data_IF_208913302014
#
_entry.id   IF_208913302014
#
_cell.length_a   1.000
_cell.length_b   1.000
_cell.length_c   1.000
_cell.angle_alpha   90.00
_cell.angle_beta   90.00
_cell.angle_gamma   90.00
#
_symmetry.space_group_name_H-M   'P 1'
#
loop_
_entity.id
_entity.type
_entity.pdbx_description
1 polymer ?
#
# COMPACT_ATOMS: atom_id res chain seq x y z
N UNK A 1 8.01 -17.84 10.54
CA UNK A 1 6.89 -17.61 9.34
C UNK A 1 7.75 -16.47 8.78
N UNK A 2 7.69 -16.40 7.28
CA UNK A 2 8.97 -15.17 7.13
C UNK A 2 7.51 -14.14 6.57
N UNK A 3 7.92 -12.97 7.11
CA UNK A 3 7.41 -11.69 6.88
C UNK A 3 6.79 -11.46 5.34
N UNK A 4 7.62 -12.05 4.12
CA UNK A 4 6.94 -11.82 3.07
C UNK A 4 5.58 -12.84 2.87
N UNK A 5 6.41 -14.03 3.13
CA UNK A 5 5.17 -14.81 3.09
C UNK A 5 3.39 -14.71 3.82
N UNK A 6 3.73 -14.00 4.82
CA UNK A 6 2.77 -13.38 5.50
C UNK A 6 2.28 -12.39 4.85
N UNK A 7 2.88 -11.35 4.27
CA UNK A 7 2.37 -10.51 3.77
C UNK A 7 1.55 -10.60 2.18
N UNK A 8 2.07 -11.17 1.28
CA UNK A 8 1.05 -12.10 0.43
C UNK A 8 -0.16 -12.80 0.83
N UNK A 9 0.33 -13.97 1.83
CA UNK A 9 -0.77 -14.68 2.30
C UNK A 9 -1.84 -13.64 2.75
N UNK A 10 -2.07 -12.40 3.57
CA UNK A 10 -2.39 -11.45 3.77
C UNK A 10 -3.28 -10.65 3.15
N UNK A 11 -2.83 -10.06 1.84
CA UNK A 11 -3.53 -9.98 0.67
C UNK A 11 -3.90 -10.69 -0.15
N UNK A 12 -3.86 -11.80 -0.29
CA UNK A 12 -4.54 -12.84 -1.38
C UNK A 12 -5.68 -12.98 -0.48
N UNK A 13 -5.71 -13.60 0.83
CA UNK A 13 -7.23 -14.14 1.18
C UNK A 13 -7.65 -13.26 1.63
N UNK A 14 -7.59 -11.15 1.81
CA UNK A 14 -8.42 -10.29 1.84
C UNK A 14 -8.95 -10.22 0.21
N UNK A 15 -8.71 -10.02 -0.70
CA UNK A 15 -8.54 -10.48 -1.91
C UNK A 15 -9.54 -11.36 -2.28
N UNK A 16 -9.44 -12.55 -2.09
CA UNK A 16 -10.37 -13.67 -2.49
C UNK A 16 -11.08 -13.76 -1.56
N UNK A 17 -11.37 -12.92 -0.32
CA UNK A 17 -12.59 -12.38 0.39
C UNK A 17 -13.70 -11.70 -0.30
N UNK A 18 -13.63 -10.94 -1.11
CA UNK A 18 -13.73 -9.33 -1.60
C UNK A 18 -14.52 -10.20 -2.70
N UNK A 19 -13.69 -11.08 -3.46
CA UNK A 19 -13.78 -11.29 -4.73
C UNK A 19 -14.76 -12.66 -4.68
N UNK A 20 -14.63 -14.04 -4.03
CA UNK A 20 -15.55 -14.62 -3.44
C UNK A 20 -16.47 -14.41 -2.56
N UNK A 21 -16.85 -13.42 -1.97
CA UNK A 21 -17.82 -12.76 -1.45
C UNK A 21 -18.60 -12.56 -3.01
N UNK A 22 -18.29 -11.35 -3.73
CA UNK A 22 -19.16 -11.07 -4.32
C UNK A 22 -19.49 -12.18 -5.72
N UNK A 23 -18.65 -12.91 -6.25
CA UNK A 23 -18.87 -13.97 -6.83
C UNK A 23 -20.43 -15.08 -5.91
N UNK A 24 -20.41 -15.19 -4.51
CA UNK A 24 -21.56 -16.06 -4.17
C UNK A 24 -22.61 -14.87 -4.15
N UNK A 25 -22.89 -14.03 -3.85
CA UNK A 25 -23.84 -13.05 -4.31
C UNK A 25 -24.32 -12.42 -5.36
N UNK A 26 -23.54 -12.48 -6.37
CA UNK A 26 -23.49 -12.28 -7.96
C UNK A 26 -23.90 -12.81 -8.99
N UNK A 27 -22.84 -13.88 -8.63
CA UNK A 27 -22.54 -15.06 -10.10
C UNK A 27 -21.42 -14.60 -10.61
N UNK A 28 -20.90 -13.59 -10.41
CA UNK A 28 -19.55 -12.67 -11.47
C UNK A 28 -18.94 -12.86 -11.18
N UNK A 29 -17.38 -12.98 -12.08
CA UNK A 29 -15.88 -12.51 -11.72
C UNK A 29 -15.51 -11.83 -12.36
N UNK A 30 -16.29 -10.90 -12.11
CA UNK A 30 -15.48 -9.25 -13.02
C UNK A 30 -13.78 -9.39 -12.70
N UNK A 31 -13.03 -8.63 -13.72
CA UNK A 31 -11.80 -8.59 -13.77
C UNK A 31 -11.56 -7.23 -12.72
N UNK A 32 -12.00 -5.97 -13.35
CA UNK A 32 -11.97 -4.76 -12.64
C UNK A 32 -12.36 -5.30 -10.72
N UNK A 33 -13.79 -5.50 -10.72
CA UNK A 33 -13.32 -5.71 -9.36
C UNK A 33 -12.16 -6.18 -8.67
N UNK A 34 -11.95 -7.30 -9.28
CA UNK A 34 -11.27 -8.28 -8.62
C UNK A 34 -9.53 -7.62 -8.15
N UNK A 35 -9.18 -6.51 -9.58
CA UNK A 35 -7.82 -5.62 -9.33
C UNK A 35 -8.07 -4.42 -8.42
N UNK A 36 -9.43 -4.44 -8.49
CA UNK A 36 -9.81 -3.56 -6.90
C UNK A 36 -9.33 -4.21 -5.75
N UNK A 37 -10.05 -5.12 -5.62
CA UNK A 37 -10.45 -6.19 -4.27
C UNK A 37 -8.32 -6.45 -3.99
N UNK A 38 -7.99 -6.47 -5.23
CA UNK A 38 -6.22 -6.71 -4.71
C UNK A 38 -5.33 -5.67 -4.22
N UNK A 39 -5.60 -4.04 -5.01
CA UNK A 39 -4.82 -3.04 -4.76
C UNK A 39 -5.80 -2.76 -2.70
N UNK A 40 -6.84 -2.81 -3.19
CA UNK A 40 -7.53 -2.62 -1.66
C UNK A 40 -6.97 -3.33 -0.76
N UNK A 41 -7.18 -4.47 -0.41
CA UNK A 41 -6.11 -5.28 0.58
C UNK A 41 -4.59 -5.19 0.50
N UNK A 42 -3.84 -4.74 -0.81
CA UNK A 42 -2.26 -4.33 -0.43
C UNK A 42 -2.19 -3.01 0.40
N UNK A 43 -3.28 -2.37 -0.04
CA UNK A 43 -3.58 -0.46 0.46
C UNK A 43 -3.95 -1.49 2.04
N UNK A 44 -4.87 -1.70 2.83
CA UNK A 44 -4.94 -2.23 3.72
C UNK A 44 -3.71 -2.76 4.68
N UNK A 45 -3.00 -3.45 3.79
CA UNK A 45 -1.72 -4.22 4.62
C UNK A 45 -0.37 -3.23 4.73
N UNK A 46 -0.42 -2.18 3.55
CA UNK A 46 0.12 -1.17 3.83
C UNK A 46 0.29 0.31 4.96
N UNK A 47 -1.14 -0.01 4.92
CA UNK A 47 -1.64 1.46 5.88
C UNK A 47 -1.41 0.77 7.12
N UNK A 48 -1.33 -0.46 7.85
CA UNK A 48 -1.08 -1.12 8.70
C UNK A 48 0.69 -1.11 9.09
N UNK A 49 1.43 -1.05 8.01
CA UNK A 49 2.60 -0.68 7.98
C UNK A 49 3.21 0.98 8.12
N UNK A 50 2.33 1.46 7.45
CA UNK A 50 2.31 3.16 8.04
C UNK A 50 2.26 3.23 9.39
N UNK A 51 1.29 2.90 9.92
CA UNK A 51 1.10 2.73 11.19
C UNK A 51 2.21 2.96 12.00
N UNK A 52 2.40 1.68 11.68
CA UNK A 52 3.81 0.85 12.50
C UNK A 52 5.40 1.99 12.01
N UNK A 53 5.15 2.85 11.19
CA UNK A 53 6.15 3.49 10.84
C UNK A 53 6.36 4.77 12.42
N UNK A 54 5.16 5.14 12.19
CA UNK A 54 4.90 6.28 13.21
C UNK A 54 4.76 5.88 14.59
N UNK A 55 4.76 4.52 15.06
CA UNK A 55 4.33 4.02 16.21
C UNK A 55 6.54 3.98 16.54
N UNK A 56 6.92 3.84 15.64
CA UNK A 56 8.30 2.84 16.05
C UNK A 56 9.10 3.72 15.32
N UNK A 57 9.06 4.48 15.22
CA UNK A 57 9.73 6.02 14.19
C UNK A 57 11.61 5.87 14.61
N UNK A 58 11.50 5.89 16.17
CA UNK A 58 12.92 5.86 16.96
C UNK A 58 13.70 4.75 16.69
N UNK A 59 12.65 3.62 16.93
CA UNK A 59 13.62 2.30 16.41
C UNK A 59 13.85 1.67 14.84
N UNK A 60 13.57 2.60 14.02
CA UNK A 60 13.55 2.38 12.39
C UNK A 60 15.36 3.27 12.47
N UNK A 61 15.10 4.08 13.36
CA UNK A 61 16.63 5.00 13.10
C UNK A 61 17.32 4.15 13.55
N UNK A 62 17.67 3.78 14.62
CA UNK A 62 18.46 2.60 15.18
C UNK A 62 18.74 1.18 14.25
N UNK A 63 17.55 0.93 13.97
CA UNK A 63 17.33 -0.44 13.36
C UNK A 63 17.86 -0.05 12.19
N UNK A 64 18.03 0.52 11.08
CA UNK A 64 18.35 1.12 10.02
C UNK A 64 20.35 0.83 9.81
N UNK A 65 20.45 1.09 10.85
CA UNK A 65 22.45 0.95 11.02
C UNK A 65 22.23 -0.74 10.70
N UNK A 66 21.74 -1.20 11.43
CA UNK A 66 21.57 -3.20 11.72
C UNK A 66 21.25 -3.08 10.70
N UNK A 67 20.52 -3.37 9.79
CA UNK A 67 20.48 -3.52 8.03
C UNK A 67 21.27 -3.61 6.91
N UNK A 68 22.14 -2.39 7.69
CA UNK A 68 23.10 -1.21 6.72
C UNK A 68 24.58 -2.47 6.80
N UNK A 69 24.53 -2.67 8.22
CA UNK A 69 25.71 -3.67 8.36
C UNK A 69 25.54 -5.11 8.24
N UNK A 70 24.07 -5.60 8.06
CA UNK A 70 23.72 -6.81 7.72
C UNK A 70 23.88 -7.15 5.88
N UNK A 71 23.70 -5.93 4.85
CA UNK A 71 24.02 -5.86 3.47
C UNK A 71 25.76 -6.01 3.25
N UNK A 72 26.33 -5.26 4.00
CA UNK A 72 27.35 -5.61 3.74
C UNK A 72 28.57 -6.84 3.69
N UNK A 73 27.71 -7.69 5.14
CA UNK A 73 28.06 -9.16 5.30
C UNK A 73 27.22 -9.89 4.07
N UNK A 74 26.13 -9.21 3.99
CA UNK A 74 25.84 -10.68 3.27
C UNK A 74 25.42 -10.35 1.39
N UNK A 75 25.96 -9.18 0.87
CA UNK A 75 25.17 -8.79 -0.26
C UNK A 75 23.92 -8.53 -0.65
N UNK A 76 23.45 -8.96 0.05
CA UNK A 76 21.87 -8.63 -0.66
C UNK A 76 21.03 -7.65 0.24
N UNK A 77 19.89 -7.13 -0.47
CA UNK A 77 19.33 -5.89 -0.62
C UNK A 77 18.65 -6.06 1.05
N UNK A 78 18.85 -4.89 2.38
CA UNK A 78 18.25 -5.21 3.60
C UNK A 78 16.48 -5.71 3.23
N UNK A 79 15.40 -5.40 2.52
CA UNK A 79 14.12 -5.48 2.50
C UNK A 79 14.05 -7.14 2.69
N UNK A 80 14.95 -7.53 1.50
CA UNK A 80 14.87 -9.14 0.71
C UNK A 80 14.77 -9.75 1.90
N UNK A 81 16.01 -9.57 2.77
CA UNK A 81 16.50 -10.38 3.99
C UNK A 81 15.60 -10.40 4.90
N UNK A 82 14.62 -9.17 5.35
CA UNK A 82 13.79 -8.45 6.02
C UNK A 82 13.10 -9.94 5.77
N UNK A 83 12.33 -9.79 4.51
CA UNK A 83 11.36 -10.53 3.90
C UNK A 83 11.27 -12.00 3.83
N UNK A 84 12.68 -12.32 4.34
CA UNK A 84 13.19 -13.93 4.21
C UNK A 84 13.13 -14.61 5.59
N UNK A 85 13.29 -13.94 6.21
CA UNK A 85 13.68 -14.04 7.88
C UNK A 85 13.07 -14.55 8.59
N UNK A 86 12.54 -15.50 9.44
CA UNK A 86 12.00 -16.06 10.30
C UNK A 86 11.46 -15.79 11.25
N UNK A 87 10.08 -14.98 11.69
CA UNK A 87 9.67 -14.43 13.25
C UNK A 87 8.36 -15.61 13.37
N UNK A 88 8.59 -15.27 14.90
CA UNK A 88 7.46 -16.45 15.43
C UNK A 88 5.99 -15.93 14.98
N UNK A 89 4.72 -16.78 14.92
CA UNK A 89 3.72 -16.10 14.71
C UNK A 89 3.44 -15.35 15.73
N UNK A 90 3.04 -15.87 17.15
CA UNK A 90 2.52 -14.82 17.85
C UNK A 90 3.55 -13.34 17.96
N UNK A 91 4.31 -12.90 17.25
CA UNK A 91 4.95 -11.76 16.68
C UNK A 91 4.95 -11.18 15.76
N UNK A 92 4.10 -11.82 14.61
CA UNK A 92 3.86 -11.66 13.19
C UNK A 92 3.20 -9.84 12.98
N UNK A 93 2.34 -9.77 14.20
CA UNK A 93 2.24 -8.89 14.30
C UNK A 93 2.33 -7.82 15.12
N UNK A 94 3.60 -7.61 15.50
CA UNK A 94 3.94 -6.86 16.37
C UNK A 94 4.30 -6.17 15.57
N UNK A 95 4.21 -4.34 16.25
CA UNK A 95 4.67 -3.28 15.22
C UNK A 95 6.07 -3.09 14.88
N UNK A 96 7.09 -3.82 16.24
CA UNK A 96 8.14 -3.71 16.14
C UNK A 96 8.58 -4.73 14.48
N UNK A 97 7.74 -5.77 14.57
CA UNK A 97 8.58 -6.23 13.29
C UNK A 97 8.26 -5.90 11.79
N UNK A 98 6.72 -5.29 12.02
CA UNK A 98 6.61 -4.09 10.78
C UNK A 98 7.65 -2.97 10.39
N UNK A 99 7.92 -2.41 11.33
CA UNK A 99 8.87 -1.01 11.79
C UNK A 99 10.33 -1.65 10.97
N UNK A 100 11.01 -2.51 10.99
CA UNK A 100 11.77 -3.55 9.98
C UNK A 100 11.49 -3.40 8.91
N UNK A 101 10.16 -2.91 8.10
CA UNK A 101 10.08 -2.47 5.98
C UNK A 101 10.70 -1.36 6.32
N UNK A 102 9.98 -0.11 7.09
CA UNK A 102 10.89 0.72 7.30
C UNK A 102 11.67 1.17 7.40
N UNK A 103 12.56 0.07 8.45
CA UNK A 103 14.07 0.66 8.51
C UNK A 103 14.73 0.26 6.98
N UNK A 104 14.54 -1.00 6.52
CA UNK A 104 14.95 -0.97 5.09
C UNK A 104 14.50 -0.19 3.98
N UNK A 105 13.58 0.14 4.40
CA UNK A 105 13.68 1.26 2.74
C UNK A 105 13.85 2.72 3.07
N UNK A 106 14.20 2.96 4.46
CA UNK A 106 15.19 4.46 4.65
C UNK A 106 16.26 4.55 4.47
N UNK A 107 16.72 2.93 3.79
CA UNK A 107 17.98 2.69 3.18
C UNK A 107 18.34 3.38 2.18
N UNK A 108 17.43 3.54 1.26
CA UNK A 108 17.01 3.82 -0.17
C UNK A 108 16.43 4.94 0.28
N UNK A 109 15.44 5.36 0.55
CA UNK A 109 14.78 6.68 0.73
C UNK A 109 15.05 7.51 2.60
N UNK A 110 16.17 8.18 2.50
CA UNK A 110 15.92 8.56 3.79
C UNK A 110 14.45 9.44 4.21
N UNK A 111 13.89 9.92 4.12
CA UNK A 111 12.79 10.64 4.05
C UNK A 111 12.14 10.24 5.21
N UNK A 112 11.68 8.43 4.99
CA UNK A 112 11.10 8.19 5.95
C UNK A 112 11.54 8.30 7.33
N UNK A 113 12.70 8.27 7.91
CA UNK A 113 13.66 8.92 8.82
C UNK A 113 13.24 10.41 9.27
N UNK A 114 12.90 11.82 8.45
CA UNK A 114 12.88 13.22 8.66
C UNK A 114 11.35 13.26 8.83
N UNK A 115 10.67 13.06 10.12
CA UNK A 115 9.08 13.87 10.13
C UNK A 115 8.85 15.47 9.35
N UNK A 116 9.63 15.76 8.71
CA UNK A 116 9.68 17.01 8.24
C UNK A 116 9.57 16.92 6.86
N UNK A 117 9.60 15.52 6.27
CA UNK A 117 9.53 15.51 4.94
C UNK A 117 7.94 15.01 4.58
N UNK A 118 7.69 15.52 3.14
CA UNK A 118 6.31 14.92 2.66
C UNK A 118 6.17 13.36 2.55
N UNK A 119 6.98 12.39 2.16
CA UNK A 119 6.90 10.88 2.58
C UNK A 119 6.79 10.77 3.62
N UNK A 120 7.17 10.86 4.91
CA UNK A 120 6.85 10.75 6.20
C UNK A 120 5.54 11.14 6.47
N UNK A 121 4.81 12.45 6.41
CA UNK A 121 3.21 13.29 6.70
C UNK A 121 2.61 12.20 6.09
N UNK A 122 2.43 12.12 4.52
CA UNK A 122 1.82 11.54 3.88
C UNK A 122 1.22 10.06 4.00
N UNK A 123 2.44 9.43 4.06
CA UNK A 123 2.21 8.22 4.38
C UNK A 123 1.65 7.67 5.84
N UNK A 124 2.20 8.36 6.92
CA UNK A 124 1.75 8.70 8.31
C UNK A 124 -0.12 9.26 7.64
N UNK A 125 -0.18 9.97 7.34
CA UNK A 125 -1.79 10.09 7.04
C UNK A 125 -2.54 8.89 6.28
N UNK A 126 -1.70 7.90 5.48
CA UNK A 126 -2.69 7.80 4.75
C UNK A 126 -2.76 6.17 5.65
N UNK A 127 -1.58 5.48 6.32
CA UNK A 127 -2.18 4.89 7.38
C UNK A 127 -3.47 4.95 8.23
N UNK A 128 -3.49 6.21 9.11
CA UNK A 128 -4.62 6.27 10.06
C UNK A 128 -5.76 6.77 9.35
N UNK A 129 -5.87 7.35 8.05
CA UNK A 129 -7.03 8.17 7.36
C UNK A 129 -7.39 6.81 6.16
N UNK A 130 -6.97 6.42 5.46
CA UNK A 130 -7.37 5.75 4.29
C UNK A 130 -7.96 4.36 4.92
N UNK A 131 -7.92 3.59 5.88
CA UNK A 131 -8.50 2.19 5.96
C UNK A 131 -9.81 2.23 5.72
N UNK A 132 -10.09 2.98 6.73
CA UNK A 132 -11.94 3.49 7.11
C UNK A 132 -12.39 3.51 6.16
N UNK A 133 -12.41 4.60 5.10
CA UNK A 133 -13.15 4.91 4.13
C UNK A 133 -12.55 3.55 2.49
N UNK A 134 -11.13 3.04 2.83
CA UNK A 134 -11.06 1.53 2.41
C UNK A 134 -11.89 1.18 2.21
N UNK A 135 -12.32 0.24 3.31
CA UNK A 135 -13.26 -0.93 4.06
C UNK A 135 -14.86 -0.46 3.44
N UNK A 136 -14.92 0.63 3.51
CA UNK A 136 -16.43 0.89 3.47
C UNK A 136 -16.64 1.12 1.80
N UNK A 137 -15.46 1.47 0.71
CA UNK A 137 -15.58 1.73 -0.99
C UNK A 137 -15.54 -0.27 -1.39
N UNK A 138 -14.52 -0.81 -0.17
CA UNK A 138 -14.35 -2.36 -0.88
C UNK A 138 -15.68 -2.93 -0.41
N UNK A 139 -16.49 -2.76 0.67
CA UNK A 139 -17.73 -3.27 1.05
C UNK A 139 -18.45 -2.86 0.07
N UNK A 140 -18.61 -1.60 -0.07
CA UNK A 140 -19.62 -0.51 -1.17
C UNK A 140 -19.73 -1.60 -3.00
N UNK A 141 -17.91 -1.86 -2.59
CA UNK A 141 -17.77 -2.38 -4.19
C UNK A 141 -18.11 -3.91 -4.53
N UNK A 142 -18.22 -4.72 -3.44
CA UNK A 142 -18.13 -6.18 -2.94
C UNK A 142 -19.78 -6.75 -3.17
N UNK A 143 -20.66 -5.51 -2.50
CA UNK A 143 -21.96 -5.95 -1.79
C UNK A 143 -23.29 -5.06 -2.26
N UNK A 144 -22.60 -3.89 -2.76
CA UNK A 144 -23.60 -2.74 -3.72
C UNK A 144 -24.43 -2.49 -2.24
N UNK A 145 -23.84 -2.43 -0.88
CA UNK A 145 -24.24 -2.06 0.50
C UNK A 145 -24.82 -0.31 0.42
N UNK A 146 -24.61 0.77 -0.56
CA UNK A 146 -24.91 1.71 -0.61
C UNK A 146 -25.02 2.26 -2.32
N UNK A 147 -25.97 3.50 -1.96
CA UNK A 147 -25.92 4.18 -3.79
C UNK A 147 -24.70 4.20 -4.62
N UNK A 148 -24.53 3.34 -5.70
CA UNK A 148 -23.54 4.06 -6.27
C UNK A 148 -23.11 5.05 -6.94
N UNK A 149 -23.75 6.26 -6.53
CA UNK A 149 -23.27 7.70 -6.81
C UNK A 149 -22.44 7.79 -5.78
N UNK A 150 -22.94 7.51 -4.22
CA UNK A 150 -22.24 7.80 -3.40
C UNK A 150 -20.82 7.06 -3.03
N UNK A 151 -21.17 5.65 -3.52
CA UNK A 151 -19.87 4.88 -3.55
C UNK A 151 -18.65 5.91 -4.38
N UNK A 152 -19.32 6.18 -6.07
CA UNK A 152 -18.27 6.53 -6.66
C UNK A 152 -17.77 8.25 -6.09
N UNK A 153 -18.47 8.73 -5.35
CA UNK A 153 -18.05 9.94 -4.77
C UNK A 153 -16.99 9.91 -3.54
N UNK A 154 -17.07 8.81 -2.81
CA UNK A 154 -16.33 8.50 -2.30
C UNK A 154 -14.64 8.09 -2.77
N UNK A 155 -14.99 6.84 -3.62
CA UNK A 155 -13.92 6.01 -4.34
C UNK A 155 -12.88 7.49 -5.24
N UNK A 156 -13.58 8.35 -5.62
CA UNK A 156 -12.91 9.72 -6.94
C UNK A 156 -12.18 10.15 -5.43
N UNK A 157 -12.73 10.53 -4.83
CA UNK A 157 -11.82 11.31 -3.86
C UNK A 157 -10.33 10.67 -3.20
N UNK A 158 -10.82 9.36 -2.74
CA UNK A 158 -9.70 8.35 -2.24
C UNK A 158 -9.15 7.97 -3.24
N UNK A 159 -9.10 7.65 -4.75
CA UNK A 159 -8.44 7.68 -5.87
C UNK A 159 -7.39 8.92 -6.35
N UNK A 160 -8.59 9.56 -6.26
CA UNK A 160 -7.29 10.93 -6.18
C UNK A 160 -6.47 10.97 -5.30
N UNK A 161 -6.68 11.34 -4.15
CA UNK A 161 -5.74 11.13 -3.03
C UNK A 161 -4.58 10.16 -3.27
N UNK A 162 -4.87 9.06 -3.73
CA UNK A 162 -3.55 8.32 -3.93
C UNK A 162 -2.88 8.37 -4.93
N UNK A 163 -3.37 8.58 -5.96
CA UNK A 163 -2.67 8.70 -7.40
C UNK A 163 -1.93 10.59 -7.51
N UNK A 164 -2.36 11.37 -6.58
CA UNK A 164 -1.98 12.64 -6.16
C UNK A 164 -0.60 12.83 -5.44
N UNK A 165 -1.04 11.95 -4.41
CA UNK A 165 0.18 11.74 -2.80
C UNK A 165 1.29 11.01 -3.65
N UNK A 166 1.15 10.14 -4.35
CA UNK A 166 2.08 9.47 -5.02
C UNK A 166 2.79 10.15 -5.97
N UNK A 167 2.37 10.99 -6.78
CA UNK A 167 2.72 11.86 -7.84
C UNK A 167 3.83 13.08 -6.83
N UNK A 168 3.20 13.29 -6.27
CA UNK A 168 3.94 14.69 -5.17
C UNK A 168 4.82 13.99 -5.01
N UNK A 169 5.05 12.65 -4.14
CA UNK A 169 6.06 12.06 -3.38
C UNK A 169 7.12 11.57 -4.42
N UNK A 170 6.87 11.35 -5.48
CA UNK A 170 7.66 11.01 -6.92
C UNK A 170 8.13 12.65 -7.18
N UNK A 171 7.80 13.72 -7.43
CA UNK A 171 8.51 14.73 -7.56
C UNK A 171 9.34 15.42 -6.43
N UNK A 172 8.79 15.44 -5.23
CA UNK A 172 9.39 15.43 -4.01
C UNK A 172 10.53 14.92 -3.91
N UNK A 173 10.89 13.48 -4.26
CA UNK A 173 12.15 12.86 -4.58
C UNK A 173 13.34 13.05 -5.43
N UNK A 174 12.73 13.88 -6.77
CA UNK A 174 13.56 14.27 -7.58
C UNK A 174 13.70 15.08 -7.35
N UNK A 175 13.17 16.30 -6.74
CA UNK A 175 13.04 17.62 -6.60
C UNK A 175 14.97 17.85 -5.17
N UNK A 176 14.60 16.58 -4.18
CA UNK A 176 15.58 16.78 -3.33
C UNK A 176 16.80 16.14 -3.54
N UNK A 177 17.08 15.33 -4.72
CA UNK A 177 18.27 14.83 -5.72
C UNK A 177 18.48 13.56 -5.21
N UNK A 178 17.32 13.09 -4.41
CA UNK A 178 17.44 11.78 -3.64
C UNK A 178 17.81 10.64 -4.68
N UNK A 179 17.29 10.85 -5.96
CA UNK A 179 17.61 9.85 -7.04
C UNK A 179 19.01 9.69 -7.36
N UNK A 180 20.04 10.46 -7.19
CA UNK A 180 21.41 10.95 -7.04
C UNK A 180 22.07 9.82 -5.96
N UNK A 181 21.29 9.17 -5.02
CA UNK A 181 22.16 8.81 -3.86
C UNK A 181 21.78 7.19 -3.69
N UNK A 182 20.82 6.55 -5.07
CA UNK A 182 20.98 5.07 -5.03
C UNK A 182 21.21 4.96 -6.67
N UNK A 183 21.05 3.43 -6.57
CA UNK A 183 21.84 2.70 -8.12
C UNK A 183 20.19 2.90 -8.73
N UNK A 184 20.36 2.83 -10.25
CA UNK A 184 19.44 2.38 -11.19
C UNK A 184 18.27 1.93 -10.76
N UNK A 185 18.74 0.51 -10.28
CA UNK A 185 18.23 -0.72 -10.16
C UNK A 185 17.43 -0.14 -9.27
N UNK A 186 17.66 0.22 -7.51
CA UNK A 186 17.04 0.72 -6.71
C UNK A 186 15.98 1.82 -7.03
N UNK A 187 16.44 2.78 -7.96
CA UNK A 187 15.20 3.83 -8.57
C UNK A 187 14.28 3.12 -9.15
N UNK A 188 14.42 2.41 -9.66
CA UNK A 188 13.08 1.26 -10.57
C UNK A 188 12.43 0.77 -10.33
N UNK A 189 13.21 -0.16 -9.41
CA UNK A 189 12.46 -1.32 -7.92
C UNK A 189 11.86 -0.40 -7.05
N UNK A 190 12.56 0.27 -5.99
CA UNK A 190 11.94 0.67 -5.04
C UNK A 190 11.07 2.10 -5.40
N UNK A 191 11.78 2.80 -5.89
CA UNK A 191 10.37 4.08 -6.31
C UNK A 191 9.58 4.11 -7.15
N UNK A 192 10.02 3.30 -8.65
CA UNK A 192 9.33 2.95 -9.94
C UNK A 192 8.27 2.26 -9.24
N UNK A 193 8.36 0.51 -9.32
CA UNK A 193 7.89 -0.52 -9.56
C UNK A 193 6.77 -0.32 -7.77
N UNK A 194 7.65 -0.23 -7.25
CA UNK A 194 6.52 -0.21 -5.40
C UNK A 194 5.59 1.03 -5.86
N UNK A 195 5.47 1.95 -6.18
CA UNK A 195 4.40 2.90 -6.48
C UNK A 195 3.58 3.17 -7.52
N UNK A 196 3.98 2.55 -8.67
CA UNK A 196 3.19 2.48 -10.01
C UNK A 196 1.36 2.30 -9.36
N UNK A 197 1.66 0.85 -8.16
CA UNK A 197 -0.53 0.86 -7.68
C UNK A 197 -1.03 1.32 -7.55
N UNK A 198 -0.19 2.52 -6.53
CA UNK A 198 -1.33 3.82 -6.26
C UNK A 198 -1.55 4.77 -7.44
N UNK A 199 -0.67 5.14 -8.32
CA UNK A 199 -1.03 5.79 -9.07
C UNK A 199 -1.86 5.09 -10.41
N UNK A 200 -1.47 3.68 -10.77
CA UNK A 200 -2.36 3.16 -12.01
C UNK A 200 -3.62 2.79 -11.43
N UNK A 201 -3.56 2.18 -9.98
CA UNK A 201 -5.31 1.19 -9.59
C UNK A 201 -5.91 2.97 -8.71
N UNK A 202 -5.46 4.06 -8.46
CA UNK A 202 -5.88 5.20 -8.34
C UNK A 202 -6.67 6.12 -9.52
N UNK A 203 -5.98 5.62 -10.88
CA UNK A 203 -6.21 5.84 -12.06
C UNK A 203 -7.87 5.17 -12.44
N UNK A 204 -7.23 4.00 -11.84
CA UNK A 204 -8.85 2.91 -12.44
C UNK A 204 -9.64 3.12 -11.72
N UNK A 205 -9.39 3.34 -10.45
CA UNK A 205 -10.09 3.83 -8.93
C UNK A 205 -11.12 4.76 -9.65
N UNK A 206 -10.80 6.39 -9.90
CA UNK A 206 -11.23 7.40 -10.47
C UNK A 206 -11.99 6.84 -11.95
N UNK A 207 -11.63 5.97 -12.74
CA UNK A 207 -12.65 5.75 -13.84
C UNK A 207 -13.82 5.19 -13.26
N UNK A 208 -13.44 4.20 -12.38
CA UNK A 208 -14.26 3.19 -11.74
C UNK A 208 -15.81 3.94 -10.82
N UNK A 209 -15.36 4.77 -10.37
CA UNK A 209 -16.19 5.94 -9.20
C UNK A 209 -16.69 6.62 -10.62
N UNK A 210 -15.94 7.25 -11.60
CA UNK A 210 -16.93 8.13 -12.76
C UNK A 210 -17.75 7.62 -13.13
N UNK A 211 -17.79 5.90 -13.63
CA UNK A 211 -18.71 5.54 -14.18
C UNK A 211 -20.11 4.96 -13.15
N UNK A 212 -19.62 4.46 -11.65
CA UNK A 212 -20.70 4.53 -10.81
C UNK A 212 -22.02 5.83 -10.74
N UNK A 213 -20.53 6.97 -10.62
CA UNK A 213 -21.37 8.57 -10.70
C UNK A 213 -22.17 8.83 -11.73
N UNK A 214 -21.82 8.45 -12.98
CA UNK A 214 -22.38 8.78 -14.25
C UNK A 214 -23.72 7.83 -14.24
N UNK A 215 -23.23 6.79 -14.09
CA UNK A 215 -24.25 5.90 -14.80
C UNK A 215 -25.43 5.38 -13.81
N UNK A 216 -25.36 5.40 -12.65
CA UNK A 216 -25.98 5.76 -11.32
C UNK A 216 -26.02 4.30 -10.55
N UNK A 217 -25.26 3.32 -10.86
CA UNK A 217 -25.53 1.63 -10.56
C UNK A 217 -24.09 0.99 -11.01
N UNK A 218 -24.16 -0.26 -10.12
CA UNK A 218 -22.50 -0.73 -10.50
C UNK A 218 -22.52 -2.12 -11.49
N UNK A 219 -22.53 -1.62 -12.68
CA UNK A 219 -22.51 -2.24 -14.26
C UNK A 219 -21.03 -2.09 -14.36
N UNK A 220 -20.03 -1.05 -13.89
CA UNK A 220 -19.12 -1.24 -14.17
C UNK A 220 -17.73 -2.33 -13.39
N UNK A 221 -18.92 -3.08 -12.48
CA UNK A 221 -18.44 -3.93 -12.00
C UNK A 221 -18.40 -5.30 -12.18
N UNK A 222 -19.11 -5.65 -12.92
CA UNK A 222 -20.12 -6.67 -13.31
C UNK A 222 -21.87 -6.56 -13.01
N UNK A 223 -22.61 -7.72 -13.25
CA UNK A 223 -23.97 -7.85 -13.90
C UNK A 223 -24.93 -8.16 -12.49
#
# INVERSE_FOLDING_TARGET
MAPGLFAALAVVLLAMLGIGTRYYVFGDLNVIHSLLSLFFSANLLVCYWEICLFLKRDYIEERTEYWRARQRETGRTPAVEFLLTRVPLRRILAPTVWADVWATYSQIDGSFSDRRTWGFNVDVANGFFTPLPTLVLYTALTLNIMPAVLAGMLGLVLSWQWAYATSVYGVSFFMAGRHRLITRTELLGYVGVLNAPWVLFGLLGMYVSARLILDGDYRVLGY
#
